data_IF_758415045220
#
_entry.id   IF_758415045220
#
_cell.length_a   1.000
_cell.length_b   1.000
_cell.length_c   1.000
_cell.angle_alpha   90.00
_cell.angle_beta   90.00
_cell.angle_gamma   90.00
#
_symmetry.space_group_name_H-M   'P 1'
#
loop_
_entity.id
_entity.type
_entity.pdbx_description
1 polymer ?
#
# COMPACT_ATOMS: atom_id res chain seq x y z
N UNK A 1 -10.12 13.44 -8.30
CA UNK A 1 -9.88 11.95 -9.00
C UNK A 1 -10.20 10.55 -8.13
N UNK A 2 -9.68 10.83 -6.77
CA UNK A 2 -10.01 9.61 -5.75
C UNK A 2 -11.15 10.00 -5.39
N UNK A 3 -11.85 11.12 -5.34
CA UNK A 3 -13.18 11.03 -4.54
C UNK A 3 -14.34 10.30 -5.39
N UNK A 4 -13.91 10.54 -6.77
CA UNK A 4 -14.93 9.09 -7.46
C UNK A 4 -14.91 8.20 -8.09
N UNK A 5 -13.21 7.30 -7.25
CA UNK A 5 -13.00 6.26 -7.58
C UNK A 5 -13.61 6.02 -6.32
N UNK A 6 -13.20 6.33 -5.10
CA UNK A 6 -13.72 5.83 -3.74
C UNK A 6 -14.93 5.12 -3.70
N UNK A 7 -16.40 6.34 -4.11
CA UNK A 7 -17.68 5.62 -3.96
C UNK A 7 -17.56 4.11 -4.92
N UNK A 8 -17.31 4.28 -5.77
CA UNK A 8 -17.07 2.79 -6.57
C UNK A 8 -16.37 1.95 -5.98
N UNK A 9 -15.31 1.65 -5.85
CA UNK A 9 -14.84 1.07 -5.01
C UNK A 9 -15.58 0.69 -3.63
N UNK A 10 -15.95 0.90 -3.13
CA UNK A 10 -17.20 1.10 -1.90
C UNK A 10 -18.08 0.40 -1.98
N UNK A 11 -18.57 -0.25 -3.09
CA UNK A 11 -19.61 -1.15 -4.00
C UNK A 11 -19.60 -2.66 -3.57
N UNK A 12 -17.52 -2.73 -3.64
CA UNK A 12 -17.30 -4.06 -3.77
C UNK A 12 -16.49 -4.56 -1.97
N UNK A 13 -17.13 -5.84 -2.24
CA UNK A 13 -16.40 -6.58 -0.70
C UNK A 13 -15.23 -5.68 -0.64
N UNK A 14 -14.58 -5.51 0.84
CA UNK A 14 -13.57 -4.97 1.39
C UNK A 14 -11.89 -5.87 1.02
N UNK A 15 -12.39 -6.97 1.06
CA UNK A 15 -11.63 -8.22 1.04
C UNK A 15 -11.13 -8.72 -0.78
N UNK A 16 -12.38 -8.79 -1.72
CA UNK A 16 -12.30 -8.50 -2.75
C UNK A 16 -11.42 -7.57 -3.34
N UNK A 17 -11.98 -6.21 -3.01
CA UNK A 17 -11.47 -4.89 -3.82
C UNK A 17 -10.00 -4.60 -3.95
N UNK A 18 -9.34 -5.11 -2.30
CA UNK A 18 -7.98 -5.13 -1.87
C UNK A 18 -7.29 -6.01 -2.91
N UNK A 19 -7.77 -7.32 -2.73
CA UNK A 19 -6.75 -8.14 -4.52
C UNK A 19 -6.56 -7.62 -5.76
N UNK A 20 -8.10 -6.56 -5.46
CA UNK A 20 -8.25 -6.58 -7.19
C UNK A 20 -7.13 -5.44 -7.38
N UNK A 21 -7.42 -4.03 -6.12
CA UNK A 21 -6.49 -2.68 -6.49
C UNK A 21 -4.89 -3.50 -6.68
N UNK A 22 -4.53 -3.92 -5.67
CA UNK A 22 -3.34 -4.71 -5.49
C UNK A 22 -2.43 -5.53 -6.91
N UNK A 23 -3.70 -6.68 -7.24
CA UNK A 23 -3.24 -6.99 -8.36
C UNK A 23 -3.20 -6.38 -9.69
N UNK A 24 -3.93 -5.36 -10.14
CA UNK A 24 -3.91 -4.41 -10.67
C UNK A 24 -2.78 -3.72 -10.92
N UNK A 25 -2.64 -2.57 -9.47
CA UNK A 25 -1.68 -2.30 -9.33
C UNK A 25 -0.34 -2.84 -9.74
N UNK A 26 0.35 -4.10 -10.15
CA UNK A 26 1.63 -5.07 -9.95
C UNK A 26 1.38 -5.04 -11.68
N UNK A 27 0.14 -5.28 -12.15
CA UNK A 27 0.18 -5.61 -13.81
C UNK A 27 0.75 -3.97 -14.10
N UNK A 28 -0.03 -3.21 -13.59
CA UNK A 28 0.41 -2.18 -14.25
C UNK A 28 2.01 -1.16 -14.31
N UNK A 29 2.47 -1.55 -13.27
CA UNK A 29 3.92 -1.35 -12.44
C UNK A 29 5.02 -2.21 -13.34
N UNK A 30 4.72 -2.94 -14.45
CA UNK A 30 5.75 -3.69 -15.15
C UNK A 30 5.62 -3.13 -16.38
N UNK A 31 4.76 -1.87 -16.61
CA UNK A 31 5.01 -0.77 -17.39
C UNK A 31 5.65 0.48 -16.83
N UNK A 32 6.40 0.74 -17.37
CA UNK A 32 8.26 1.51 -16.74
C UNK A 32 7.97 2.79 -16.62
N UNK A 33 6.77 3.22 -17.71
CA UNK A 33 6.39 4.45 -17.59
C UNK A 33 5.38 4.74 -16.45
N UNK A 34 4.84 3.68 -15.88
CA UNK A 34 3.73 3.90 -14.78
C UNK A 34 4.41 4.01 -13.69
N UNK A 35 5.34 3.69 -13.60
CA UNK A 35 6.09 4.09 -12.03
C UNK A 35 6.50 4.87 -11.94
N UNK A 36 7.51 5.49 -12.92
CA UNK A 36 7.84 7.40 -13.32
C UNK A 36 6.77 7.92 -13.02
N UNK A 37 5.42 7.85 -13.54
CA UNK A 37 4.41 8.77 -13.67
C UNK A 37 3.81 8.54 -12.29
N UNK A 38 3.84 7.54 -11.70
CA UNK A 38 3.40 7.54 -9.56
C UNK A 38 4.44 8.37 -9.10
N UNK A 39 5.54 8.25 -9.14
CA UNK A 39 6.71 8.54 -8.29
C UNK A 39 6.32 10.57 -8.31
N UNK A 40 6.51 10.89 -9.73
CA UNK A 40 5.90 12.39 -9.84
C UNK A 40 4.60 12.87 -9.19
N UNK A 41 3.84 11.92 -9.16
CA UNK A 41 2.41 12.76 -8.60
C UNK A 41 2.67 12.39 -7.31
N UNK A 42 2.91 11.16 -6.39
CA UNK A 42 2.99 11.05 -4.93
C UNK A 42 3.88 11.27 -4.21
N UNK A 43 5.82 11.19 -4.99
CA UNK A 43 6.64 11.17 -4.25
C UNK A 43 6.72 13.17 -3.66
N UNK A 44 6.65 13.32 -2.34
CA UNK A 44 7.30 14.50 -1.76
C UNK A 44 8.80 14.50 -1.10
N UNK A 45 9.48 15.45 -2.44
CA UNK A 45 10.93 15.23 -1.45
C UNK A 45 10.98 16.46 -0.57
N UNK A 46 11.51 16.59 1.01
CA UNK A 46 11.60 17.82 1.57
C UNK A 46 12.31 17.14 2.54
N UNK A 47 14.00 18.15 2.85
CA UNK A 47 15.09 17.59 3.47
C UNK A 47 14.27 17.69 4.77
N UNK A 48 13.48 18.74 5.43
CA UNK A 48 12.66 18.92 6.53
C UNK A 48 12.00 17.64 7.02
N UNK A 49 11.65 16.70 6.09
CA UNK A 49 11.36 15.32 6.24
C UNK A 49 12.05 14.13 7.10
N UNK A 50 13.29 14.54 6.81
CA UNK A 50 13.82 13.26 6.68
C UNK A 50 14.03 12.72 8.61
N UNK A 51 14.27 12.10 8.66
CA UNK A 51 14.65 11.05 9.82
C UNK A 51 15.49 10.09 9.93
N UNK A 52 16.42 10.01 10.84
CA UNK A 52 16.91 9.17 11.00
C UNK A 52 16.56 8.65 12.64
N UNK A 53 16.40 6.97 13.12
CA UNK A 53 15.78 6.68 13.58
C UNK A 53 16.65 5.07 13.86
N UNK A 54 17.28 4.63 14.86
CA UNK A 54 17.88 3.41 15.24
C UNK A 54 19.02 3.17 13.80
N UNK A 55 19.53 4.06 13.30
CA UNK A 55 20.79 4.28 12.84
C UNK A 55 20.46 4.21 11.23
N UNK A 56 18.97 3.92 10.88
CA UNK A 56 18.54 3.98 9.36
C UNK A 56 18.04 5.40 9.03
N UNK A 57 18.39 5.53 7.83
CA UNK A 57 17.89 7.58 7.22
C UNK A 57 16.60 6.93 6.30
N UNK A 58 15.27 7.86 6.81
CA UNK A 58 14.36 7.36 6.09
C UNK A 58 13.69 9.29 5.18
N UNK A 59 13.30 9.13 4.16
CA UNK A 59 12.94 10.47 3.40
C UNK A 59 11.91 11.00 3.98
N UNK A 60 10.78 10.47 4.52
CA UNK A 60 9.97 10.95 5.66
C UNK A 60 9.94 10.21 6.46
N UNK A 61 8.76 10.56 7.16
CA UNK A 61 8.63 10.11 8.84
C UNK A 61 6.75 9.19 8.33
N UNK A 62 6.54 9.13 7.22
CA UNK A 62 5.31 8.44 6.68
C UNK A 62 5.09 7.24 6.53
N UNK A 63 4.81 6.52 7.01
CA UNK A 63 5.31 4.29 6.47
C UNK A 63 3.66 4.04 6.16
N UNK A 64 3.93 2.99 5.48
CA UNK A 64 2.70 1.89 5.16
C UNK A 64 2.88 1.16 6.14
N UNK A 65 1.68 1.11 7.00
CA UNK A 65 1.88 -0.21 7.95
C UNK A 65 1.75 -1.32 7.51
N UNK A 66 1.54 -2.59 8.44
CA UNK A 66 1.78 -4.29 8.28
C UNK A 66 0.57 -4.15 8.37
N UNK A 67 0.13 -5.45 7.80
CA UNK A 67 -1.29 -5.89 7.08
C UNK A 67 -1.60 -5.84 5.71
N UNK A 68 -0.74 -4.95 5.26
CA UNK A 68 -1.65 -4.15 4.12
C UNK A 68 -0.67 -4.96 3.04
N UNK A 69 0.61 -5.40 2.98
CA UNK A 69 1.31 -6.34 2.19
C UNK A 69 1.94 -7.74 3.03
N UNK A 70 0.75 -8.44 2.85
CA UNK A 70 1.58 -9.67 3.95
C UNK A 70 2.14 -10.46 3.85
N UNK A 71 2.49 -10.16 2.27
CA UNK A 71 3.31 -11.72 1.62
C UNK A 71 4.83 -10.92 0.73
N UNK A 72 5.00 -9.60 0.76
CA UNK A 72 5.61 -8.80 0.45
C UNK A 72 5.97 -8.91 -0.60
N UNK A 73 4.86 -8.56 -1.39
CA UNK A 73 4.66 -9.02 -2.60
C UNK A 73 4.41 -8.00 -3.93
N UNK A 74 4.63 -6.61 -2.98
CA UNK A 74 4.06 -5.74 -4.13
C UNK A 74 5.02 -4.30 -3.71
N UNK A 75 6.16 -4.84 -2.66
CA UNK A 75 7.21 -3.47 -2.58
C UNK A 75 7.38 -2.39 -3.91
N UNK A 76 7.88 -3.19 -4.47
CA UNK A 76 7.97 -2.19 -5.53
C UNK A 76 6.81 -0.80 -5.79
N UNK A 77 6.13 -1.54 -6.13
CA UNK A 77 4.61 -0.92 -6.61
C UNK A 77 4.45 0.16 -5.35
N UNK A 78 4.62 -0.14 -4.32
CA UNK A 78 4.07 0.46 -3.06
C UNK A 78 5.58 2.03 -3.09
N UNK A 79 6.19 1.53 -3.10
CA UNK A 79 7.43 2.47 -3.10
C UNK A 79 6.93 3.50 -4.37
N UNK A 80 6.19 3.52 -4.55
CA UNK A 80 6.29 4.58 -6.10
C UNK A 80 4.84 5.83 -5.29
N UNK A 81 4.34 5.76 -3.89
CA UNK A 81 3.31 6.08 -3.53
C UNK A 81 3.70 7.68 -2.45
N UNK A 82 5.29 7.03 -2.43
CA UNK A 82 5.83 8.16 -1.54
C UNK A 82 6.09 8.27 0.06
N UNK A 83 5.89 6.73 0.27
CA UNK A 83 5.99 6.15 1.76
C UNK A 83 8.16 6.37 2.21
N UNK A 84 8.59 6.86 3.20
CA UNK A 84 9.26 6.94 3.79
C UNK A 84 9.88 5.22 3.88
N UNK A 85 8.92 4.27 4.33
CA UNK A 85 9.10 3.23 5.15
C UNK A 85 7.77 2.05 4.79
N UNK A 86 7.98 1.16 4.55
CA UNK A 86 6.84 -0.08 4.51
C UNK A 86 7.36 -0.87 5.24
N UNK A 87 6.00 -1.62 6.28
CA UNK A 87 6.39 -2.51 7.10
C UNK A 87 5.69 -3.62 6.16
N UNK A 88 5.86 -4.80 5.58
CA UNK A 88 5.17 -5.54 5.35
C UNK A 88 5.03 -6.94 6.62
N UNK A 89 4.26 -7.98 6.20
CA UNK A 89 3.58 -8.85 7.06
C UNK A 89 1.93 -8.79 7.49
N UNK A 90 1.59 -9.31 8.59
CA UNK A 90 2.33 -10.05 9.31
C UNK A 90 2.28 -11.27 8.61
N UNK A 91 3.97 -11.83 9.01
CA UNK A 91 3.60 -13.27 8.32
C UNK A 91 4.59 -14.35 9.88
N UNK A 92 3.92 -15.70 9.59
CA UNK A 92 4.29 -16.76 10.26
C UNK A 92 5.34 -17.30 9.98
N UNK A 93 6.13 -18.48 10.61
CA UNK A 93 6.66 -19.28 10.24
C UNK A 93 5.62 -20.62 9.04
N UNK A 94 4.90 -20.74 9.31
CA UNK A 94 4.09 -21.50 8.35
C UNK A 94 2.90 -20.78 7.89
N UNK A 95 2.06 -21.11 6.36
CA UNK A 95 1.13 -20.34 5.90
C UNK A 95 0.13 -20.52 6.88
N UNK A 96 -0.91 -19.86 6.70
CA UNK A 96 -2.24 -20.07 7.57
C UNK A 96 -3.19 -19.00 6.91
N UNK A 97 -4.45 -20.06 6.31
CA UNK A 97 -5.56 -19.70 5.70
C UNK A 97 -6.37 -18.25 6.50
N UNK A 98 -5.94 -17.52 7.77
CA UNK A 98 -6.71 -16.67 8.69
C UNK A 98 -8.00 -17.11 8.93
N UNK A 99 -8.79 -16.32 9.60
CA UNK A 99 -10.29 -16.34 10.16
C UNK A 99 -11.23 -16.66 8.26
N UNK A 100 -12.64 -17.66 8.72
CA UNK A 100 -13.46 -17.48 7.98
C UNK A 100 -13.80 -15.94 7.29
N UNK A 101 -14.08 -15.98 6.57
CA UNK A 101 -15.18 -14.72 5.75
C UNK A 101 -16.46 -14.58 6.40
N UNK A 102 -16.96 -13.28 6.06
CA UNK A 102 -16.07 -12.01 6.02
C UNK A 102 -15.68 -11.83 7.26
N UNK A 103 -14.18 -11.04 6.86
CA UNK A 103 -13.41 -10.58 8.05
C UNK A 103 -12.78 -9.45 7.74
N UNK A 104 -13.27 -8.74 6.92
CA UNK A 104 -12.82 -7.41 6.67
C UNK A 104 -14.02 -6.31 6.16
N UNK A 105 -14.10 -5.03 7.22
CA UNK A 105 -15.49 -4.44 6.77
C UNK A 105 -14.98 -3.01 7.11
N UNK A 106 -15.76 -1.95 6.33
CA UNK A 106 -15.61 -0.31 6.68
C UNK A 106 -16.77 -0.03 7.31
N UNK A 107 -16.37 1.24 8.23
CA UNK A 107 -17.59 2.36 8.97
C UNK A 107 -17.17 3.47 8.36
N UNK A 108 -17.94 3.46 7.23
CA UNK A 108 -17.63 5.15 6.39
C UNK A 108 -18.23 6.37 6.83
N UNK A 109 -18.43 6.20 7.79
CA UNK A 109 -18.85 7.25 8.84
C UNK A 109 -17.95 7.64 10.17
N UNK A 110 -17.22 7.12 9.78
CA UNK A 110 -16.08 7.49 11.09
C UNK A 110 -15.03 7.69 10.34
#
# INVERSE_FOLDING_TARGET
MYQLLKPLLFLFDPEKIHYFVTGNLKRLNTVGFFSSLLKKIFQVEDTRLEREVFGLKFKNPVGLAAGFDKNASSIPELENFGFGFIEIGTVTPLPQPGNDKPRMFRLPAD
#
